data_IF_494932441209
#
_entry.id   IF_494932441209
#
_cell.length_a   1.000
_cell.length_b   1.000
_cell.length_c   1.000
_cell.angle_alpha   90.00
_cell.angle_beta   90.00
_cell.angle_gamma   90.00
#
_symmetry.space_group_name_H-M   'P 1'
#
loop_
_entity.id
_entity.type
_entity.pdbx_description
1 polymer ?
#
# COMPACT_ATOMS: atom_id res chain seq x y z
N UNK A 1 15.81 -1.02 10.34
CA UNK A 1 15.53 -2.45 10.65
C UNK A 1 14.46 -2.43 9.16
N UNK A 2 14.37 -3.33 8.07
CA UNK A 2 13.39 -3.60 7.55
C UNK A 2 12.13 -3.61 7.91
N UNK A 3 11.40 -3.32 7.38
CA UNK A 3 9.56 -3.76 7.30
C UNK A 3 9.06 -5.07 6.75
N UNK A 4 8.84 -5.81 7.73
CA UNK A 4 8.44 -7.03 7.31
C UNK A 4 6.63 -7.38 6.71
N UNK A 5 6.32 -6.42 6.24
CA UNK A 5 5.01 -6.03 5.38
C UNK A 5 4.61 -6.74 4.30
N UNK A 6 4.01 -7.94 3.83
CA UNK A 6 4.33 -8.53 2.68
C UNK A 6 2.97 -8.52 1.77
N UNK A 7 1.99 -8.26 2.50
CA UNK A 7 0.46 -7.58 2.16
C UNK A 7 -0.33 -6.28 2.58
N UNK A 8 -0.87 -5.47 1.72
CA UNK A 8 -2.00 -4.33 2.02
C UNK A 8 -3.58 -4.93 2.72
N UNK A 9 -3.73 -4.38 3.78
CA UNK A 9 -5.12 -4.96 4.33
C UNK A 9 -6.00 -4.47 3.31
N UNK A 10 -6.49 -5.04 2.79
CA UNK A 10 -8.22 -4.37 1.78
C UNK A 10 -8.75 -3.39 2.56
N UNK A 11 -8.99 -2.52 1.56
CA UNK A 11 -9.55 -1.19 1.94
C UNK A 11 -8.48 -0.24 2.43
N UNK A 12 -7.50 -0.79 2.89
CA UNK A 12 -6.71 0.42 3.48
C UNK A 12 -6.60 1.92 2.47
N UNK A 13 -6.74 2.14 2.08
CA UNK A 13 -6.97 3.25 0.50
C UNK A 13 -7.94 3.77 0.80
N UNK A 14 -9.23 3.37 0.95
CA UNK A 14 -10.67 3.81 0.95
C UNK A 14 -11.07 5.18 1.20
N UNK A 15 -10.28 5.53 2.78
CA UNK A 15 -10.57 6.67 2.76
C UNK A 15 -9.51 8.03 2.85
N UNK A 16 -8.46 7.25 1.71
CA UNK A 16 -7.24 8.11 1.35
C UNK A 16 -7.17 8.92 0.32
N UNK A 17 -8.71 9.75 -0.07
CA UNK A 17 -9.45 9.59 -1.26
C UNK A 17 -8.50 11.38 -1.72
N UNK A 18 -7.48 11.87 -1.12
CA UNK A 18 -6.41 13.03 -1.61
C UNK A 18 -5.20 12.58 -1.50
N UNK A 19 -4.78 10.92 -1.19
CA UNK A 19 -3.71 10.34 -1.73
C UNK A 19 -2.91 10.96 -2.86
N UNK A 20 -1.68 11.54 -2.72
CA UNK A 20 -0.55 11.82 -4.08
C UNK A 20 0.31 10.94 -4.13
N UNK A 21 1.13 10.50 -2.80
CA UNK A 21 2.03 10.23 -2.83
C UNK A 21 2.31 8.77 -1.63
N UNK A 22 2.71 8.02 -2.19
CA UNK A 22 2.70 6.58 -1.55
C UNK A 22 3.87 6.04 -1.24
N UNK A 23 4.99 5.82 -0.27
CA UNK A 23 6.20 5.39 -0.25
C UNK A 23 6.46 3.60 0.12
N UNK A 24 6.50 2.85 -0.65
CA UNK A 24 6.49 1.59 -0.11
C UNK A 24 8.13 0.25 -0.03
N UNK A 25 9.02 1.38 -0.72
CA UNK A 25 10.42 0.76 -1.16
C UNK A 25 11.04 0.33 -0.25
N UNK A 26 10.79 -0.30 1.21
CA UNK A 26 11.41 -0.64 2.36
C UNK A 26 10.26 -1.81 3.14
N UNK A 27 9.58 -2.77 2.04
CA UNK A 27 9.03 -3.80 2.25
C UNK A 27 8.81 -4.66 2.01
N UNK A 28 8.26 -5.96 2.21
CA UNK A 28 8.19 -7.00 2.04
C UNK A 28 7.09 -7.27 0.80
N UNK A 29 6.41 -6.16 0.24
CA UNK A 29 5.06 -6.30 -0.61
C UNK A 29 5.47 -7.01 -2.35
N UNK A 30 5.10 -8.20 -2.41
CA UNK A 30 5.23 -8.59 -3.87
C UNK A 30 4.05 -7.70 -4.89
N UNK A 31 3.28 -7.19 -4.61
CA UNK A 31 2.47 -6.92 -5.71
C UNK A 31 1.22 -5.31 -4.29
N UNK A 32 0.60 -4.55 -5.11
CA UNK A 32 0.04 -4.00 -4.57
C UNK A 32 -1.79 -4.29 -5.34
N UNK A 33 -2.80 -4.46 -4.50
CA UNK A 33 -4.20 -4.96 -4.60
C UNK A 33 -4.57 -4.30 -6.10
N UNK A 34 -5.35 -4.80 -7.02
CA UNK A 34 -5.82 -3.76 -8.45
C UNK A 34 -7.38 -2.95 -7.56
N UNK A 35 -6.81 -2.09 -8.16
CA UNK A 35 -7.96 -1.18 -7.32
C UNK A 35 -7.46 -0.32 -6.22
N UNK A 36 -6.02 -0.43 -5.55
CA UNK A 36 -6.02 0.05 -4.67
C UNK A 36 -6.03 1.65 -4.98
N UNK A 37 -5.96 2.61 -6.17
CA UNK A 37 -5.93 3.38 -6.45
C UNK A 37 -6.99 4.09 -7.53
N UNK A 38 -8.48 4.21 -6.84
CA UNK A 38 -9.31 4.77 -7.67
C UNK A 38 -9.72 6.55 -7.94
#
# INVERSE_FOLDING_TARGET
>A
GANQLTALPVGVFDKLTKLTHLALHINQLKSVPRGAFH
#
